data_IF_139747498624
#
_entry.id   IF_139747498624
#
_cell.length_a   1.000
_cell.length_b   1.000
_cell.length_c   1.000
_cell.angle_alpha   90.00
_cell.angle_beta   90.00
_cell.angle_gamma   90.00
#
_symmetry.space_group_name_H-M   'P 1'
#
loop_
_entity.id
_entity.type
_entity.pdbx_description
1 polymer ?
#
# COMPACT_ATOMS: atom_id res chain seq x y z
N UNK A 1 -1.50 14.85 8.46
CA UNK A 1 0.05 13.80 9.30
C UNK A 1 0.45 12.43 8.22
N UNK A 2 1.42 12.31 8.79
CA UNK A 2 1.80 10.90 8.07
C UNK A 2 0.83 10.12 8.91
N UNK A 3 0.12 8.73 7.89
CA UNK A 3 -0.22 8.11 8.25
C UNK A 3 0.80 6.66 9.51
N UNK A 4 0.09 6.74 10.74
CA UNK A 4 0.76 5.47 11.51
C UNK A 4 -0.08 4.13 11.05
N UNK A 5 0.55 2.82 11.90
CA UNK A 5 0.36 1.17 11.64
C UNK A 5 -1.75 1.32 11.79
N UNK A 6 -2.01 2.61 12.70
CA UNK A 6 -3.33 2.33 13.32
C UNK A 6 -4.40 2.57 12.19
N UNK A 7 -4.36 3.96 11.72
CA UNK A 7 -4.13 4.67 10.37
C UNK A 7 -5.28 3.44 9.02
N UNK A 8 -3.62 2.91 8.94
CA UNK A 8 -3.92 1.89 7.44
C UNK A 8 -4.45 0.87 8.53
N UNK A 9 -4.90 0.38 9.47
CA UNK A 9 -5.70 -0.81 10.12
C UNK A 9 -7.43 -0.02 9.74
N UNK A 10 -7.35 0.92 10.18
CA UNK A 10 -8.85 1.65 10.17
C UNK A 10 -9.01 1.02 8.91
N UNK A 11 -8.28 2.44 7.81
CA UNK A 11 -8.84 2.30 6.72
C UNK A 11 -8.76 0.77 6.17
N UNK A 12 -8.61 -0.30 6.14
CA UNK A 12 -8.61 -1.24 5.04
C UNK A 12 -9.92 -1.79 6.28
N UNK A 13 -10.10 -1.49 7.68
CA UNK A 13 -11.18 -2.20 8.35
C UNK A 13 -12.58 -1.74 7.68
N UNK A 14 -12.58 0.02 7.30
CA UNK A 14 -13.73 0.56 6.76
C UNK A 14 -14.01 0.11 5.37
N UNK A 15 -12.85 -0.77 4.66
CA UNK A 15 -13.57 -1.20 3.71
C UNK A 15 -13.04 -2.59 3.38
N UNK A 16 -14.07 -3.87 4.27
CA UNK A 16 -14.19 -4.79 4.67
C UNK A 16 -12.99 -5.46 5.18
N UNK A 17 -12.03 -5.04 5.56
CA UNK A 17 -11.19 -5.51 6.43
C UNK A 17 -9.84 -6.17 5.60
N UNK A 18 -8.94 -6.55 6.15
CA UNK A 18 -8.02 -7.53 5.37
C UNK A 18 -7.19 -7.92 4.43
N UNK A 19 -8.61 -8.74 3.78
CA UNK A 19 -9.19 -10.01 3.10
C UNK A 19 -9.80 -9.34 1.47
N UNK A 20 -10.30 -8.20 1.66
CA UNK A 20 -11.39 -7.23 0.85
C UNK A 20 -11.06 -6.23 0.63
N UNK A 21 -10.56 -4.95 1.11
CA UNK A 21 -10.27 -3.76 1.43
C UNK A 21 -9.31 -3.45 -0.30
N UNK A 22 -8.42 -4.32 -0.06
CA UNK A 22 -7.63 -4.20 -1.53
C UNK A 22 -8.34 -3.97 -2.83
N UNK A 23 -9.26 -4.54 -3.08
CA UNK A 23 -10.17 -3.92 -3.90
C UNK A 23 -10.83 -1.92 -3.93
N UNK A 24 -11.43 -2.53 -2.86
CA UNK A 24 -12.05 -0.84 -2.82
C UNK A 24 -10.33 0.17 -2.90
N UNK A 25 -9.44 -0.42 -2.44
CA UNK A 25 -8.10 0.78 -2.18
C UNK A 25 -7.35 1.23 -3.69
N UNK A 26 -7.28 -0.37 -4.55
CA UNK A 26 -6.21 -0.25 -5.90
C UNK A 26 -7.42 1.10 -6.64
N UNK A 27 -6.56 1.48 -6.99
CA UNK A 27 -6.73 2.55 -8.72
C UNK A 27 -7.61 1.69 -9.37
N UNK A 28 -8.76 2.44 -10.20
CA UNK A 28 -9.23 1.91 -11.48
C UNK A 28 -8.29 2.44 -12.65
N UNK A 29 -8.27 2.10 -13.39
CA UNK A 29 -6.75 2.67 -14.16
C UNK A 29 -6.68 1.40 -15.36
N UNK A 30 -6.81 2.39 -16.73
CA UNK A 30 -6.78 1.18 -18.01
C UNK A 30 -5.57 0.98 -18.27
N UNK A 31 -4.60 1.37 -17.71
CA UNK A 31 -3.16 0.80 -17.98
C UNK A 31 -2.88 0.07 -16.81
N UNK A 32 -3.45 -0.84 -15.70
CA UNK A 32 -3.39 -1.77 -14.92
C UNK A 32 -4.28 -2.81 -15.89
N UNK A 33 -3.48 -3.34 -16.95
CA UNK A 33 -4.01 -4.50 -18.04
C UNK A 33 -4.28 -5.91 -17.32
N UNK A 34 -3.52 -6.41 -16.49
CA UNK A 34 -3.46 -7.45 -15.98
C UNK A 34 -4.72 -7.98 -14.84
N UNK A 35 -5.16 -8.87 -15.21
CA UNK A 35 -6.43 -9.51 -13.81
C UNK A 35 -5.74 -9.49 -12.67
N UNK A 36 -6.52 -8.72 -11.55
CA UNK A 36 -6.52 -8.31 -10.28
C UNK A 36 -5.69 -7.31 -9.99
N UNK A 37 -4.69 -6.46 -11.12
CA UNK A 37 -4.03 -5.36 -10.48
C UNK A 37 -5.13 -4.02 -10.55
N UNK A 38 -6.24 -4.24 -11.38
CA UNK A 38 -6.94 -3.05 -11.53
C UNK A 38 -7.96 -3.34 -9.92
N UNK A 39 -8.09 -2.22 -9.27
CA UNK A 39 -9.51 -2.28 -7.93
C UNK A 39 -10.54 -1.50 -8.39
N UNK A 40 -11.55 -1.58 -7.73
CA UNK A 40 -13.15 -0.59 -7.77
C UNK A 40 -12.53 0.61 -7.36
N UNK A 41 -11.61 1.05 -6.70
CA UNK A 41 -11.63 2.41 -6.69
C UNK A 41 -12.97 3.18 -5.71
N UNK A 42 -13.30 2.42 -5.33
CA UNK A 42 -14.74 3.05 -4.40
C UNK A 42 -14.29 3.54 -3.24
N UNK A 43 -12.64 3.41 -1.84
CA UNK A 43 -12.50 4.17 -1.29
C UNK A 43 -12.32 5.41 -1.65
N UNK A 44 -11.82 5.85 -3.12
CA UNK A 44 -11.12 7.38 -3.47
C UNK A 44 -9.72 7.53 -3.44
N UNK A 45 -9.24 6.26 -2.60
CA UNK A 45 -7.70 6.17 -2.43
C UNK A 45 -6.72 6.13 -4.09
N UNK A 46 -7.02 5.40 -4.76
CA UNK A 46 -6.34 4.96 -6.16
C UNK A 46 -4.63 5.08 -5.67
N UNK A 47 -4.56 4.05 -4.78
CA UNK A 47 -3.78 3.02 -4.64
C UNK A 47 -3.04 2.10 -6.53
N UNK A 48 -1.49 2.85 -6.77
CA UNK A 48 -0.99 2.11 -7.83
C UNK A 48 -0.04 1.28 -7.32
N UNK A 49 -0.09 0.26 -7.88
CA UNK A 49 0.88 -1.02 -8.04
C UNK A 49 2.39 0.03 -8.40
N UNK A 50 3.13 0.80 -7.33
CA UNK A 50 3.93 1.36 -7.64
C UNK A 50 5.55 0.76 -7.43
N UNK A 51 5.24 -0.48 -6.54
CA UNK A 51 6.49 -1.23 -6.04
C UNK A 51 6.94 -0.57 -4.89
N UNK A 52 8.16 -0.80 -5.17
CA UNK A 52 9.76 -0.68 -3.68
C UNK A 52 10.45 0.33 -4.60
N UNK A 53 11.10 1.33 -4.81
CA UNK A 53 12.62 1.76 -4.98
C UNK A 53 13.91 0.77 -4.70
N UNK A 54 14.70 0.11 -5.44
CA UNK A 54 15.56 -0.31 -5.02
C UNK A 54 16.89 0.08 -4.91
N UNK A 55 17.69 0.21 -3.89
CA UNK A 55 19.32 0.60 -3.20
C UNK A 55 19.88 1.07 -4.11
N UNK A 56 20.06 0.62 -5.48
CA UNK A 56 21.56 0.80 -6.81
C UNK A 56 20.06 1.21 -8.30
N UNK A 57 18.72 2.22 -7.62
CA UNK A 57 18.54 2.58 -8.58
C UNK A 57 17.06 1.26 -9.19
N UNK A 58 15.85 1.89 -9.85
CA UNK A 58 14.74 0.93 -10.20
C UNK A 58 14.26 0.85 -9.46
N UNK A 59 12.84 -0.08 -9.50
CA UNK A 59 12.05 -0.15 -8.72
C UNK A 59 11.41 -2.17 -9.14
N UNK A 60 11.03 -2.50 -7.85
CA UNK A 60 10.71 -3.94 -8.02
C UNK A 60 9.18 -3.60 -7.69
N UNK A 61 8.99 -5.14 -8.22
CA UNK A 61 7.12 -5.38 -7.99
C UNK A 61 6.46 -4.05 -8.69
N UNK A 62 6.91 -3.09 -9.86
CA UNK A 62 5.79 -2.30 -10.58
C UNK A 62 4.81 -3.25 -10.98
N UNK A 63 4.01 -2.58 -11.11
CA UNK A 63 2.26 -3.17 -11.69
C UNK A 63 1.69 -4.21 -10.87
N UNK A 64 2.64 -4.47 -10.00
CA UNK A 64 2.08 -5.81 -9.13
C UNK A 64 1.74 -5.86 -7.61
N UNK A 65 2.31 -4.49 -6.79
CA UNK A 65 2.17 -4.12 -5.41
C UNK A 65 2.18 -2.80 -5.22
N UNK A 66 1.52 -2.51 -4.76
CA UNK A 66 1.14 -0.99 -3.35
C UNK A 66 1.75 -1.18 -2.57
N UNK A 67 2.94 -0.54 -2.04
CA UNK A 67 3.58 -0.55 -0.69
C UNK A 67 3.79 1.02 -0.42
N UNK A 68 3.22 0.89 1.23
CA UNK A 68 2.91 2.02 1.62
C UNK A 68 3.67 2.10 2.90
N UNK A 69 4.19 3.63 3.29
CA UNK A 69 5.09 3.77 4.75
C UNK A 69 3.90 4.03 5.45
N UNK A 70 4.44 4.16 6.91
CA UNK A 70 3.74 4.08 8.00
C UNK A 70 4.88 4.68 9.23
N UNK A 71 4.30 5.78 10.01
CA UNK A 71 5.29 6.20 10.94
C UNK A 71 5.20 5.56 12.13
N UNK A 72 5.00 4.36 12.21
CA UNK A 72 4.92 3.43 13.43
C UNK A 72 6.21 2.86 13.05
N UNK A 73 6.97 3.37 13.94
CA UNK A 73 8.37 2.26 14.04
C UNK A 73 8.18 0.70 14.35
N UNK A 74 8.51 -0.22 13.80
CA UNK A 74 8.76 -1.63 14.16
C UNK A 74 9.87 -1.84 15.24
N UNK A 75 11.80 -1.52 14.51
CA UNK A 75 12.64 -1.85 15.19
C UNK A 75 13.48 -0.52 15.04
N UNK A 76 14.51 -0.68 15.63
CA UNK A 76 15.94 0.23 15.28
C UNK A 76 16.10 0.42 13.42
N UNK A 77 15.97 -0.25 13.02
CA UNK A 77 15.59 -0.21 11.07
C UNK A 77 15.02 -0.51 10.68
N UNK A 78 13.61 -0.54 10.84
CA UNK A 78 12.47 -0.94 10.18
C UNK A 78 10.91 -0.34 10.53
N UNK A 79 10.10 -0.36 9.90
CA UNK A 79 8.89 0.73 10.40
C UNK A 79 7.86 -0.41 9.73
N UNK A 80 6.64 -0.55 10.19
CA UNK A 80 5.63 -0.95 9.48
C UNK A 80 5.53 -0.34 8.67
N UNK A 81 4.60 -1.33 7.83
CA UNK A 81 4.40 -0.97 5.99
C UNK A 81 2.92 -1.61 5.99
N UNK A 82 2.73 -1.25 4.87
CA UNK A 82 0.61 -2.01 4.00
C UNK A 82 0.98 -2.19 3.16
N UNK A 83 0.43 -3.32 2.33
CA UNK A 83 0.89 -3.94 1.07
C UNK A 83 -0.79 -4.12 0.43
N UNK A 84 -0.87 -3.55 -0.55
CA UNK A 84 -1.88 -3.86 -1.43
C UNK A 84 -1.33 -5.17 -2.18
N UNK A 85 -1.73 -6.53 -2.54
CA UNK A 85 -1.09 -7.47 -3.48
C UNK A 85 -2.24 -7.31 -4.11
N UNK A 86 -1.80 -8.53 -5.41
CA UNK A 86 -2.76 -8.60 -6.85
C UNK A 86 -4.50 -8.80 -6.29
N UNK A 87 -4.69 -9.38 -4.88
CA UNK A 87 -5.96 -9.57 -5.22
C UNK A 87 -6.55 -8.81 -4.03
N UNK A 88 -7.45 -9.23 -3.19
CA UNK A 88 -8.57 -8.22 -2.71
C UNK A 88 -7.80 -8.18 -1.37
N UNK A 89 -6.39 -8.91 -0.72
CA UNK A 89 -5.82 -8.74 0.32
C UNK A 89 -5.08 -6.90 0.66
N UNK A 90 -5.14 -6.69 1.78
CA UNK A 90 -4.30 -5.73 2.35
C UNK A 90 -3.67 -6.42 3.62
N UNK A 91 -2.05 -6.32 3.18
CA UNK A 91 -0.98 -7.39 4.52
C UNK A 91 -0.22 -5.73 5.07
N UNK A 92 -0.15 -6.20 6.44
CA UNK A 92 0.73 -5.52 7.09
C UNK A 92 1.88 -6.21 6.92
N UNK A 93 2.69 -5.37 6.64
CA UNK A 93 4.35 -6.25 6.08
C UNK A 93 5.43 -5.19 6.98
N UNK A 94 6.65 -5.31 7.21
CA UNK A 94 7.32 -3.56 7.69
C UNK A 94 8.76 -3.94 6.31
N UNK A 95 9.11 -2.62 6.28
CA UNK A 95 10.31 -2.64 5.47
C UNK A 95 11.10 -1.68 5.90
N UNK A 96 12.62 -1.69 5.38
CA UNK A 96 13.70 -0.85 6.21
C UNK A 96 13.36 0.46 5.97
N UNK A 97 13.43 1.24 6.95
CA UNK A 97 13.88 2.93 6.89
C UNK A 97 14.41 3.57 6.00
N UNK A 98 14.73 2.95 5.46
CA UNK A 98 15.90 3.49 4.15
C UNK A 98 15.12 2.80 2.35
N UNK A 99 14.24 2.14 2.64
CA UNK A 99 13.19 1.60 1.96
C UNK A 99 12.23 2.74 1.23
N UNK A 100 12.26 2.83 -0.21
CA UNK A 100 11.38 3.99 -1.26
C UNK A 100 10.06 3.23 -1.46
N UNK A 101 9.63 3.35 -0.22
CA UNK A 101 8.12 3.19 -0.59
C UNK A 101 7.32 4.50 -0.80
N UNK A 102 5.98 4.16 -1.39
CA UNK A 102 4.94 4.98 -1.64
C UNK A 102 4.19 5.53 -0.26
N UNK A 103 4.31 7.11 -0.13
CA UNK A 103 4.29 7.60 0.71
C UNK A 103 2.47 8.16 1.13
N UNK A 104 1.39 8.40 1.83
CA UNK A 104 0.59 9.25 2.14
C UNK A 104 0.08 10.28 3.16
N UNK A 105 -0.49 11.15 3.15
CA UNK A 105 -0.62 12.05 4.23
C UNK A 105 -2.55 11.58 5.00
N UNK A 106 -2.60 11.88 5.82
CA UNK A 106 -3.78 11.56 6.48
C UNK A 106 -4.34 12.87 6.77
N UNK A 107 -5.78 13.48 6.32
CA UNK A 107 -5.96 14.84 6.67
C UNK A 107 -6.51 14.17 8.14
N UNK A 108 -6.01 15.59 9.10
CA UNK A 108 -6.58 15.64 10.11
C UNK A 108 -7.78 16.59 10.10
#
# INVERSE_FOLDING_TARGET
RLPTDEDWYQLAFHFGGLCSAGLALKADSPLLVREHQRGTNESLFGALPAGQGGSQGGYFGLGSTAIFWSSTDRDETTTWDWKLLRESEVQRWYGGKLAQHSVRCVQD
#
